data_IF_034771666142
#
_entry.id   IF_034771666142
#
_cell.length_a   1.000
_cell.length_b   1.000
_cell.length_c   1.000
_cell.angle_alpha   90.00
_cell.angle_beta   90.00
_cell.angle_gamma   90.00
#
_symmetry.space_group_name_H-M   'P 1'
#
loop_
_entity.id
_entity.type
_entity.pdbx_description
1 polymer ?
#
# COMPACT_ATOMS: atom_id res chain seq x y z
N UNK A 1 -20.52 -20.73 29.93
CA UNK A 1 -20.98 -19.96 28.84
C UNK A 1 -21.43 -19.27 28.76
N UNK A 2 -21.17 -18.04 27.99
CA UNK A 2 -20.30 -17.72 27.11
C UNK A 2 -20.47 -16.55 26.16
N UNK A 3 -19.40 -15.74 26.27
CA UNK A 3 -19.02 -14.45 25.40
C UNK A 3 -17.67 -14.15 25.60
N UNK A 4 -16.88 -14.66 25.06
CA UNK A 4 -15.60 -14.19 24.66
C UNK A 4 -15.50 -12.84 23.83
N UNK A 5 -16.25 -12.32 23.62
CA UNK A 5 -15.88 -11.33 22.27
C UNK A 5 -14.99 -10.68 21.93
N UNK A 6 -14.96 -11.39 20.63
CA UNK A 6 -14.29 -10.59 19.69
C UNK A 6 -12.90 -9.98 19.25
N UNK A 7 -11.98 -10.09 20.59
CA UNK A 7 -10.59 -8.76 20.24
C UNK A 7 -9.49 -10.05 19.68
N UNK A 8 -9.85 -11.02 18.38
CA UNK A 8 -8.47 -11.41 17.70
C UNK A 8 -7.72 -10.46 16.34
N UNK A 9 -8.16 -9.13 16.13
CA UNK A 9 -7.11 -8.70 14.92
C UNK A 9 -6.04 -7.62 15.46
N UNK A 10 -6.36 -7.09 16.71
CA UNK A 10 -5.09 -6.29 16.70
C UNK A 10 -3.75 -6.63 17.10
N UNK A 11 -3.61 -8.05 17.71
CA UNK A 11 -2.65 -8.41 18.31
C UNK A 11 -1.72 -9.04 17.13
N UNK A 12 -2.18 -9.58 15.88
CA UNK A 12 -1.33 -9.89 14.74
C UNK A 12 -0.50 -9.24 13.85
N UNK A 13 -1.16 -7.87 14.07
CA UNK A 13 -0.95 -7.03 12.54
C UNK A 13 -1.74 -7.12 11.30
N UNK A 14 -2.65 -7.62 11.83
CA UNK A 14 -3.60 -7.87 10.19
C UNK A 14 -3.97 -6.70 9.70
N UNK A 15 -4.55 -5.64 10.33
CA UNK A 15 -4.84 -4.58 9.79
C UNK A 15 -3.66 -3.66 9.21
N UNK A 16 -2.46 -3.93 9.68
CA UNK A 16 -1.36 -3.07 8.55
C UNK A 16 -1.10 -4.15 7.52
N UNK A 17 -1.55 -5.39 7.06
CA UNK A 17 -1.66 -6.27 6.13
C UNK A 17 -2.66 -5.89 5.25
N UNK A 18 -4.10 -5.90 5.71
CA UNK A 18 -4.89 -5.00 4.69
C UNK A 18 -4.97 -3.40 4.47
N UNK A 19 -4.21 -2.94 5.02
CA UNK A 19 -3.83 -1.87 4.24
C UNK A 19 -2.49 -1.60 3.03
N UNK A 20 -1.59 -2.78 3.38
CA UNK A 20 -0.52 -3.37 2.41
C UNK A 20 -1.21 -3.00 1.14
N UNK A 21 -2.29 -4.35 1.45
CA UNK A 21 -2.52 -5.16 0.14
C UNK A 21 -3.21 -3.85 -0.66
N UNK A 22 -4.46 -2.67 -0.21
CA UNK A 22 -4.78 -1.40 -0.60
C UNK A 22 -4.01 -0.77 -1.34
N UNK A 23 -2.80 -0.70 -0.71
CA UNK A 23 -1.66 0.34 -1.42
C UNK A 23 -0.87 -0.47 -2.25
N UNK A 24 -0.77 -2.01 -2.37
CA UNK A 24 -0.66 -2.46 -3.87
C UNK A 24 -1.44 -2.35 -4.95
N UNK A 25 -2.24 -2.72 -4.83
CA UNK A 25 -3.78 -2.47 -5.55
C UNK A 25 -4.09 -1.20 -6.17
N UNK A 26 -3.82 -0.12 -5.34
CA UNK A 26 -3.93 1.05 -5.67
C UNK A 26 -2.34 1.27 -6.43
N UNK A 27 -1.41 0.85 -6.50
CA UNK A 27 0.19 1.01 -7.40
C UNK A 27 -0.51 0.17 -8.28
N UNK A 28 -1.22 -1.09 -8.68
CA UNK A 28 -1.55 -1.62 -10.05
C UNK A 28 -2.23 -0.40 -11.11
N UNK A 29 -3.38 0.20 -10.21
CA UNK A 29 -4.04 1.27 -10.80
C UNK A 29 -3.01 2.57 -11.81
N UNK A 30 -2.44 2.86 -10.70
CA UNK A 30 -1.73 3.94 -11.03
C UNK A 30 -0.35 3.58 -12.23
N UNK A 31 0.06 1.87 -12.16
CA UNK A 31 1.08 1.97 -12.87
C UNK A 31 0.58 1.83 -14.71
N UNK A 32 -1.15 1.14 -14.24
CA UNK A 32 -1.59 1.27 -15.39
C UNK A 32 -2.37 2.56 -16.24
N UNK A 33 -2.34 3.52 -15.51
CA UNK A 33 -2.54 4.82 -15.67
C UNK A 33 -1.32 5.12 -16.67
N UNK A 34 -0.24 5.13 -15.52
CA UNK A 34 1.15 5.65 -15.92
C UNK A 34 1.05 5.07 -17.79
N UNK A 35 1.21 3.85 -17.83
CA UNK A 35 1.54 3.47 -18.88
C UNK A 35 0.82 4.01 -19.88
N UNK A 36 -0.57 3.92 -19.68
CA UNK A 36 -1.18 4.81 -20.76
C UNK A 36 -1.20 5.80 -21.08
N UNK A 37 -1.27 6.70 -20.34
CA UNK A 37 -0.73 8.34 -20.41
C UNK A 37 1.09 7.80 -21.12
N UNK A 38 1.60 7.19 -21.18
CA UNK A 38 2.95 6.86 -21.93
C UNK A 38 2.96 6.31 -23.33
N UNK A 39 1.96 5.53 -23.62
CA UNK A 39 1.32 4.78 -24.62
C UNK A 39 0.85 6.12 -25.82
N UNK A 40 0.38 7.49 -24.96
CA UNK A 40 -0.43 8.58 -25.58
C UNK A 40 0.52 9.03 -26.39
N UNK A 41 1.77 9.21 -25.78
CA UNK A 41 2.83 10.07 -25.74
C UNK A 41 2.50 11.94 -25.95
N UNK A 42 1.63 12.32 -25.41
CA UNK A 42 1.34 13.65 -25.46
C UNK A 42 1.69 14.30 -24.37
N UNK A 43 2.52 15.33 -24.36
CA UNK A 43 2.91 16.44 -22.70
C UNK A 43 2.15 16.38 -22.22
N UNK A 44 0.77 16.51 -22.72
CA UNK A 44 0.02 16.49 -20.86
C UNK A 44 0.04 15.37 -20.32
N UNK A 45 -0.26 14.26 -21.51
CA UNK A 45 0.00 12.92 -20.37
C UNK A 45 0.85 12.48 -19.68
N UNK A 46 1.72 12.96 -20.52
CA UNK A 46 3.58 12.95 -19.52
C UNK A 46 4.07 13.95 -18.47
N UNK A 47 3.37 14.82 -18.38
CA UNK A 47 3.42 15.92 -17.52
C UNK A 47 1.86 14.96 -16.26
N UNK A 48 1.14 14.79 -16.29
CA UNK A 48 0.40 13.16 -15.68
C UNK A 48 0.88 12.61 -15.04
N UNK A 49 1.75 11.98 -15.75
CA UNK A 49 2.63 10.60 -14.86
C UNK A 49 3.85 11.07 -14.05
N UNK A 50 4.27 12.59 -14.00
CA UNK A 50 5.46 12.93 -12.55
C UNK A 50 3.94 12.55 -11.63
N UNK A 51 3.20 13.01 -11.81
CA UNK A 51 1.96 13.56 -10.70
C UNK A 51 1.81 12.05 -9.81
N UNK A 52 1.43 10.95 -10.80
CA UNK A 52 1.01 9.44 -10.71
C UNK A 52 2.22 8.90 -9.86
N UNK A 53 3.74 9.19 -10.91
CA UNK A 53 4.77 8.49 -10.29
C UNK A 53 4.72 9.02 -8.74
N UNK A 54 4.83 9.94 -8.39
CA UNK A 54 5.00 10.91 -7.21
C UNK A 54 4.00 10.08 -6.24
N UNK A 55 2.83 9.61 -6.93
CA UNK A 55 1.54 9.27 -5.67
C UNK A 55 1.91 7.49 -5.37
N UNK A 56 2.65 7.08 -6.63
CA UNK A 56 3.20 5.45 -6.64
C UNK A 56 4.31 5.63 -5.61
N UNK A 57 5.43 6.02 -5.74
CA UNK A 57 6.41 6.29 -4.81
C UNK A 57 5.82 6.37 -3.26
N UNK A 58 5.00 7.24 -2.90
CA UNK A 58 4.54 7.53 -1.77
C UNK A 58 3.51 6.39 -0.97
N UNK A 59 3.17 5.96 -2.00
CA UNK A 59 2.45 4.29 -1.80
C UNK A 59 3.25 3.34 -1.46
N UNK A 60 4.65 2.87 -2.06
CA UNK A 60 5.83 2.07 -2.10
C UNK A 60 6.73 2.70 -0.35
N UNK A 61 6.76 3.97 -0.03
CA UNK A 61 7.29 4.05 1.01
C UNK A 61 6.49 3.60 2.53
N UNK A 62 5.40 3.91 1.99
CA UNK A 62 4.14 3.98 2.73
C UNK A 62 4.38 1.88 3.34
N UNK A 63 4.42 1.53 1.79
CA UNK A 63 4.04 -0.15 2.49
C UNK A 63 5.60 -0.46 3.16
N UNK A 64 6.51 -0.09 2.81
CA UNK A 64 7.90 -0.14 3.14
C UNK A 64 7.77 0.25 4.44
N UNK A 65 6.92 0.77 4.99
CA UNK A 65 7.01 1.77 6.61
C UNK A 65 6.44 0.51 6.89
N UNK A 66 4.91 0.30 6.75
CA UNK A 66 3.78 -0.65 7.16
C UNK A 66 4.56 -2.19 7.50
N UNK A 67 5.63 -2.72 6.25
CA UNK A 67 6.28 -3.71 6.77
C UNK A 67 6.96 -3.92 7.77
N UNK A 68 8.05 -2.52 7.95
CA UNK A 68 8.74 -2.58 9.01
C UNK A 68 8.67 -2.76 10.47
N UNK A 69 7.55 -1.72 10.92
CA UNK A 69 6.70 -1.51 11.72
C UNK A 69 5.78 -3.12 12.09
N UNK A 70 5.52 -3.85 11.26
CA UNK A 70 4.92 -5.49 11.63
C UNK A 70 6.20 -6.24 12.00
N UNK A 71 7.43 -5.86 10.86
CA UNK A 71 8.67 -6.71 11.83
C UNK A 71 9.14 -6.51 13.15
N UNK A 72 8.87 -5.49 13.36
CA UNK A 72 9.28 -4.98 14.61
C UNK A 72 8.61 -5.66 15.86
N UNK A 73 7.05 -5.60 15.48
CA UNK A 73 5.95 -6.25 16.28
C UNK A 73 6.26 -7.36 16.19
N UNK A 74 6.53 -8.52 15.35
CA UNK A 74 6.66 -9.85 15.53
C UNK A 74 8.26 -9.80 16.30
N UNK A 75 8.70 -9.31 15.94
CA UNK A 75 10.23 -9.77 16.86
C UNK A 75 10.20 -9.38 18.08
N UNK A 76 9.16 -8.28 18.66
CA UNK A 76 8.72 -8.16 20.03
C UNK A 76 7.88 -8.87 20.48
N UNK A 77 7.42 -10.29 20.09
CA UNK A 77 6.73 -11.19 20.66
C UNK A 77 7.31 -12.68 20.74
N UNK A 78 8.81 -12.53 20.95
CA UNK A 78 9.73 -13.29 20.99
C UNK A 78 10.72 -13.06 22.11
#
# INVERSE_FOLDING_TARGET
MGQQDGAVPKELGLDKLVLVDDLLDQNKLLIAEINQNHELKTPDALVRNVVLIKQLNVNVSRVVTLYSELAQQIESLQ
#
